data_IF_843610904754
#
_entry.id   IF_843610904754
#
_cell.length_a   1.000
_cell.length_b   1.000
_cell.length_c   1.000
_cell.angle_alpha   90.00
_cell.angle_beta   90.00
_cell.angle_gamma   90.00
#
_symmetry.space_group_name_H-M   'P 1'
#
loop_
_entity.id
_entity.type
_entity.pdbx_description
1 polymer ?
#
# COMPACT_ATOMS: atom_id res chain seq x y z
N UNK A 1 1.87 6.37 13.59
CA UNK A 1 0.59 6.93 13.46
C UNK A 1 0.36 7.09 11.85
N UNK A 2 1.43 8.08 10.77
CA UNK A 2 0.87 7.62 9.88
C UNK A 2 0.46 6.48 9.33
N UNK A 3 0.86 5.58 9.59
CA UNK A 3 0.46 3.93 8.69
C UNK A 3 -0.31 3.47 9.88
N UNK A 4 -1.29 3.85 10.73
CA UNK A 4 -2.00 3.00 11.43
C UNK A 4 -3.39 4.28 10.29
N UNK A 5 -3.28 5.40 10.43
CA UNK A 5 -4.21 6.26 9.88
C UNK A 5 -4.45 5.96 8.38
N UNK A 6 -3.26 5.54 7.28
CA UNK A 6 -3.21 4.84 5.98
C UNK A 6 -4.31 3.59 6.65
N UNK A 7 -4.23 2.69 7.27
CA UNK A 7 -5.17 1.48 7.67
C UNK A 7 -6.48 2.32 7.68
N UNK A 8 -6.60 2.82 8.39
CA UNK A 8 -8.27 3.36 8.40
C UNK A 8 -8.87 3.51 7.36
N UNK A 9 -8.36 4.56 6.72
CA UNK A 9 -9.01 5.24 5.83
C UNK A 9 -9.13 4.09 4.72
N UNK A 10 -8.69 3.02 4.47
CA UNK A 10 -8.89 2.17 3.22
C UNK A 10 -10.33 1.75 3.66
N UNK A 11 -11.07 1.28 4.97
CA UNK A 11 -12.57 1.22 5.59
C UNK A 11 -13.11 -0.81 5.16
N UNK A 12 -11.70 -1.48 5.38
CA UNK A 12 -11.69 -2.48 5.14
C UNK A 12 -11.11 -3.71 6.13
N UNK A 13 -12.10 -3.52 7.54
CA UNK A 13 -11.80 -4.45 8.57
C UNK A 13 -10.75 -5.59 8.20
N UNK A 14 -10.91 -6.32 7.47
CA UNK A 14 -10.15 -7.71 7.14
C UNK A 14 -8.80 -7.14 6.64
N UNK A 15 -8.70 -6.64 5.36
CA UNK A 15 -7.33 -5.80 4.92
C UNK A 15 -6.86 -4.79 6.14
N UNK A 16 -6.98 -4.32 7.13
CA UNK A 16 -6.59 -3.54 8.13
C UNK A 16 -5.26 -3.85 8.66
N UNK A 17 -4.61 -5.26 8.98
CA UNK A 17 -3.92 -5.43 9.47
C UNK A 17 -2.41 -5.22 8.08
N UNK A 18 -3.12 -5.45 6.95
CA UNK A 18 -2.35 -5.19 5.57
C UNK A 18 -1.88 -4.12 5.22
N UNK A 19 -2.69 -3.53 5.16
CA UNK A 19 -2.49 -2.02 5.32
C UNK A 19 -1.99 -1.43 6.31
N UNK A 20 -2.05 -1.04 7.16
CA UNK A 20 -0.90 -1.01 8.17
C UNK A 20 0.53 -1.52 8.10
N UNK A 21 1.15 -2.43 7.93
CA UNK A 21 1.78 -3.50 7.20
C UNK A 21 2.41 -2.72 6.49
N UNK A 22 2.26 -2.22 5.26
CA UNK A 22 2.62 -1.61 4.18
C UNK A 22 2.60 -0.40 4.56
N UNK A 23 1.78 0.22 4.77
CA UNK A 23 2.60 1.96 5.59
C UNK A 23 3.71 1.74 6.23
N UNK A 24 3.71 0.65 7.34
CA UNK A 24 4.95 0.74 7.90
C UNK A 24 6.62 0.63 7.15
N UNK A 25 6.29 -0.29 6.25
CA UNK A 25 7.14 -0.61 4.90
C UNK A 25 7.31 0.57 3.90
N UNK A 26 6.10 1.60 3.84
CA UNK A 26 6.96 2.79 3.03
C UNK A 26 7.52 3.62 3.97
N UNK A 27 7.08 3.82 5.48
CA UNK A 27 7.70 4.84 6.50
C UNK A 27 8.85 4.62 6.31
N UNK A 28 9.61 3.00 6.57
CA UNK A 28 10.98 2.65 6.61
C UNK A 28 11.75 2.97 5.53
N UNK A 29 10.89 2.63 4.63
CA UNK A 29 11.21 3.43 3.11
C UNK A 29 11.81 4.65 3.23
N UNK A 30 11.43 5.59 3.50
CA UNK A 30 10.95 7.29 3.57
C UNK A 30 12.22 6.91 4.43
N UNK A 31 12.51 6.56 5.53
CA UNK A 31 13.49 6.96 7.05
C UNK A 31 14.72 6.10 6.69
N UNK A 32 14.88 5.20 5.99
CA UNK A 32 16.31 4.77 5.19
C UNK A 32 16.92 5.84 4.06
N UNK A 33 15.85 6.32 2.83
CA UNK A 33 16.19 6.87 1.72
C UNK A 33 15.85 8.11 1.68
N UNK A 34 15.35 9.15 2.90
CA UNK A 34 15.13 10.50 3.16
C UNK A 34 14.53 11.21 2.05
N UNK A 35 13.58 10.35 1.62
CA UNK A 35 13.29 10.55 0.63
C UNK A 35 11.66 9.63 -0.29
N UNK A 36 10.75 10.57 -0.47
CA UNK A 36 9.47 10.70 -0.62
C UNK A 36 9.39 10.43 -1.56
N UNK A 37 9.81 10.29 -2.69
CA UNK A 37 9.61 9.68 -3.63
C UNK A 37 9.65 8.22 -3.88
N UNK A 38 10.53 7.50 -2.82
CA UNK A 38 10.44 6.56 -2.41
C UNK A 38 9.77 5.49 -2.54
N UNK A 39 8.74 5.94 -1.22
CA UNK A 39 7.59 5.18 -1.19
C UNK A 39 6.80 5.28 -1.88
N UNK A 40 6.47 6.71 -2.60
CA UNK A 40 5.68 7.11 -3.59
C UNK A 40 5.44 6.10 -4.69
N UNK A 41 6.57 5.95 -5.49
CA UNK A 41 6.73 4.60 -6.39
C UNK A 41 6.32 3.31 -5.75
N UNK A 42 7.10 2.84 -4.55
CA UNK A 42 6.87 1.87 -4.26
C UNK A 42 5.28 1.40 -3.88
N UNK A 43 4.07 2.77 -3.62
CA UNK A 43 2.96 2.43 -3.33
C UNK A 43 2.38 2.82 -4.75
N UNK A 44 3.01 2.86 -5.59
CA UNK A 44 2.17 2.93 -6.86
C UNK A 44 2.53 1.58 -7.65
N UNK A 45 3.31 0.83 -7.70
CA UNK A 45 4.11 -0.61 -8.01
C UNK A 45 2.93 -1.55 -6.89
N UNK A 46 2.98 -1.53 -5.90
CA UNK A 46 2.04 -1.91 -4.92
C UNK A 46 1.08 -1.90 -5.58
N UNK A 47 -0.24 -0.75 -6.21
CA UNK A 47 -1.22 -0.89 -6.62
C UNK A 47 -1.15 -1.07 -7.94
N UNK A 48 -0.11 -0.83 -8.53
CA UNK A 48 -0.20 -1.62 -10.01
C UNK A 48 -0.40 -3.30 -10.01
N UNK A 49 0.41 -4.17 -8.61
CA UNK A 49 0.11 -5.40 -8.55
C UNK A 49 -1.09 -5.80 -8.21
N UNK A 50 -1.84 -5.32 -6.88
CA UNK A 50 -3.01 -5.77 -6.13
C UNK A 50 -3.86 -5.28 -6.84
N UNK A 51 -3.97 -3.98 -7.28
CA UNK A 51 -5.74 -3.74 -7.76
C UNK A 51 -5.32 -4.04 -9.42
N UNK A 52 -4.13 -3.41 -9.66
CA UNK A 52 -3.94 -2.94 -11.39
C UNK A 52 -4.28 -4.35 -12.05
N UNK A 53 -3.58 -5.53 -11.76
CA UNK A 53 -3.48 -7.11 -12.25
C UNK A 53 -4.46 -7.21 -12.21
N UNK A 54 -5.67 -7.59 -10.92
CA UNK A 54 -6.80 -8.09 -10.31
C UNK A 54 -7.87 -7.64 -11.60
N UNK A 55 -7.85 -6.23 -11.73
CA UNK A 55 -8.34 -5.49 -12.67
C UNK A 55 -8.51 -5.92 -14.07
N UNK A 56 -7.11 -6.10 -14.26
CA UNK A 56 -7.20 -6.49 -16.08
C UNK A 56 -7.41 -7.86 -16.43
N UNK A 57 -6.98 -8.76 -15.42
CA UNK A 57 -7.49 -10.14 -15.13
C UNK A 57 -9.36 -10.12 -15.16
N UNK A 58 -9.25 -11.10 -16.64
CA UNK A 58 -10.79 -11.63 -17.56
C UNK A 58 -11.20 -12.00 -15.96
N UNK A 59 -12.75 -11.57 -16.14
CA UNK A 59 -12.93 -12.07 -14.50
C UNK A 59 -13.50 -13.47 -14.83
N UNK A 60 -12.81 -14.63 -14.24
CA UNK A 60 -13.39 -16.08 -14.66
C UNK A 60 -15.07 -16.11 -13.79
N UNK A 61 -15.45 -16.42 -15.55
CA UNK A 61 -16.43 -16.93 -15.03
C UNK A 61 -16.89 -18.26 -14.69
#
# INVERSE_FOLDING_TARGET
VSAVLFAVIHWHPIGFPMYAIIGLVFCWVYRRTGNLWAPVCGHVIYNAIVVGIPLLAPAAG
#
